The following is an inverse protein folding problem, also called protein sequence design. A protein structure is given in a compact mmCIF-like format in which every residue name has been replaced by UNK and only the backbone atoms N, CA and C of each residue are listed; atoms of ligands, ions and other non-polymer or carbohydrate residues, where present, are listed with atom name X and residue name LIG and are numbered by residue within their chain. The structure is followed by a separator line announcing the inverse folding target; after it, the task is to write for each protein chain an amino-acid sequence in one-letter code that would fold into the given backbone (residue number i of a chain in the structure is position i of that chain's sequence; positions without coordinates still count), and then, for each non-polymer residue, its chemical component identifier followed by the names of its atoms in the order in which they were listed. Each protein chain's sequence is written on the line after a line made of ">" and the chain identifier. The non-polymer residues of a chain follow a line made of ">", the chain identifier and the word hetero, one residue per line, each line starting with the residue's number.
data_IF_371833423546
#
_entry.id   IF_371833423546
#
_cell.length_a   1.000
_cell.length_b   1.000
_cell.length_c   1.000
_cell.angle_alpha   90.00
_cell.angle_beta   90.00
_cell.angle_gamma   90.00
#
_symmetry.space_group_name_H-M   'P 1'
#
loop_
_entity.id
_entity.type
_entity.pdbx_description
1 polymer ?
#
# COMPACT_ATOMS: atom_id res chain seq x y z
N UNK A 1 3.44 16.21 15.58
CA UNK A 1 3.19 15.53 14.28
C UNK A 1 2.85 14.35 14.62
N UNK A 2 1.63 13.49 14.67
CA UNK A 2 0.77 12.58 15.02
C UNK A 2 0.64 11.71 13.30
N UNK A 3 2.01 10.89 13.15
CA UNK A 3 1.85 9.83 11.89
C UNK A 3 0.34 8.91 12.65
N UNK A 4 -0.33 8.74 11.43
CA UNK A 4 -1.50 8.48 11.63
C UNK A 4 -1.08 7.02 10.97
N UNK A 5 -0.88 5.59 12.31
CA UNK A 5 -0.74 4.38 11.99
C UNK A 5 -1.91 4.07 10.83
N UNK A 6 -1.42 4.03 9.96
CA UNK A 6 -2.36 2.99 8.75
C UNK A 6 -1.72 1.91 8.38
N UNK A 7 -1.44 0.69 9.85
CA UNK A 7 -1.49 -0.27 9.32
C UNK A 7 -2.58 -0.95 8.52
N UNK A 8 -2.81 -0.34 7.51
CA UNK A 8 -4.28 -1.24 6.44
C UNK A 8 -2.86 -2.22 5.47
N UNK A 9 -3.69 -3.53 5.59
CA UNK A 9 -2.98 -4.02 4.58
C UNK A 9 -3.80 -4.44 3.29
N UNK A 10 -3.51 -5.01 2.06
CA UNK A 10 -4.53 -5.35 1.34
C UNK A 10 -4.14 -6.42 0.20
N UNK A 11 -4.90 -7.23 -0.48
CA UNK A 11 -4.09 -8.00 -1.25
C UNK A 11 -4.70 -7.91 -2.53
N UNK A 12 -3.93 -7.17 -3.39
CA UNK A 12 -4.89 -6.61 -4.94
C UNK A 12 -4.11 -7.95 -5.76
N UNK A 13 -4.64 -8.83 -7.08
CA UNK A 13 -4.16 -9.03 -7.84
C UNK A 13 -2.82 -10.68 -7.34
N UNK A 14 -3.06 -10.90 -5.77
CA UNK A 14 -2.61 -11.78 -5.65
C UNK A 14 -1.03 -11.46 -4.98
N UNK A 15 -1.28 -9.97 -4.82
CA UNK A 15 -0.10 -9.30 -4.65
C UNK A 15 -0.12 -8.82 -3.07
N UNK A 16 0.43 -8.68 -1.84
CA UNK A 16 0.02 -8.30 -0.58
C UNK A 16 0.80 -7.08 -0.57
N UNK A 17 0.28 -6.15 -0.15
CA UNK A 17 0.41 -4.14 -0.22
C UNK A 17 0.60 -4.06 1.29
N UNK A 18 1.40 -2.91 1.66
CA UNK A 18 0.99 -2.21 2.29
C UNK A 18 0.32 -0.85 2.13
N UNK A 19 -0.79 -0.81 2.97
CA UNK A 19 -1.28 0.93 2.36
C UNK A 19 -0.52 2.36 3.44
N UNK A 20 0.29 3.10 2.19
CA UNK A 20 0.37 3.89 2.74
C UNK A 20 -0.07 5.05 2.94
N UNK A 21 -1.24 5.36 2.01
CA UNK A 21 -2.14 6.45 1.90
C UNK A 21 -3.75 5.83 1.06
N UNK A 22 -4.72 6.68 1.96
CA UNK A 22 -5.96 6.37 1.20
C UNK A 22 -6.10 7.96 0.05
N UNK A 23 -6.22 7.92 -1.12
CA UNK A 23 -6.48 8.92 -2.11
C UNK A 23 -8.06 9.06 -2.40
N UNK A 24 -8.26 10.38 -2.91
CA UNK A 24 -9.35 10.67 -3.08
C UNK A 24 -10.32 9.50 -4.38
N UNK A 25 -11.63 9.25 -4.28
CA UNK A 25 -12.51 8.19 -5.33
C UNK A 25 -11.92 6.64 -5.15
N UNK A 26 -11.88 6.33 -3.49
CA UNK A 26 -11.61 5.00 -3.34
C UNK A 26 -10.38 4.29 -3.71
N UNK A 27 -9.26 5.43 -4.09
CA UNK A 27 -8.07 4.60 -4.50
C UNK A 27 -6.97 4.77 -3.15
N UNK A 28 -5.87 3.60 -3.47
CA UNK A 28 -4.91 3.53 -2.49
C UNK A 28 -3.72 3.66 -3.31
N UNK A 29 -3.05 4.34 -2.32
CA UNK A 29 -1.40 4.89 -2.54
C UNK A 29 -0.90 3.09 -1.70
N UNK A 30 -0.13 2.46 -2.23
CA UNK A 30 0.28 1.35 -1.80
C UNK A 30 2.00 0.74 -2.24
N UNK A 31 2.38 0.17 -1.02
CA UNK A 31 4.02 -0.80 -1.34
C UNK A 31 3.71 -2.11 -1.39
N UNK A 32 4.69 -2.84 -2.38
CA UNK A 32 4.56 -4.07 -2.12
C UNK A 32 5.07 -4.88 -0.52
N UNK A 33 4.30 -5.76 0.25
CA UNK A 33 5.30 -6.17 1.16
C UNK A 33 6.61 -6.85 0.99
N UNK A 34 6.88 -7.44 0.25
CA UNK A 34 7.66 -8.00 -0.39
C UNK A 34 8.98 -6.89 -0.77
N UNK A 35 8.52 -5.73 -1.42
CA UNK A 35 9.79 -4.93 -1.59
C UNK A 35 10.14 -4.11 -0.12
N UNK A 36 9.46 -3.94 1.10
CA UNK A 36 9.61 -3.60 2.07
C UNK A 36 10.40 -4.37 2.78
N UNK A 37 10.27 -5.76 2.65
CA UNK A 37 11.43 -6.50 3.37
C UNK A 37 12.84 -6.98 2.32
N UNK A 38 12.17 -6.58 1.66
CA UNK A 38 13.85 -6.62 0.84
C UNK A 38 14.61 -5.52 0.84
N UNK A 39 14.30 -4.36 1.79
CA UNK A 39 14.95 -2.94 1.86
C UNK A 39 15.28 -2.37 0.45
N UNK A 40 14.39 -2.63 -0.48
CA UNK A 40 14.41 -2.09 -2.17
C UNK A 40 14.37 -0.41 -2.03
N UNK A 41 15.38 0.11 -2.12
CA UNK A 41 15.37 1.39 -2.29
C UNK A 41 15.78 1.94 -4.17
N UNK A 42 15.33 2.30 -4.56
CA UNK A 42 13.50 3.13 -3.88
C UNK A 42 12.66 2.63 -4.00
N UNK A 43 11.52 2.55 -3.09
CA UNK A 43 10.61 1.84 -2.60
C UNK A 43 9.59 2.16 -4.01
N UNK A 44 9.33 1.12 -4.59
CA UNK A 44 8.07 1.77 -5.77
C UNK A 44 6.80 1.25 -5.25
N UNK A 45 5.77 2.32 -5.37
CA UNK A 45 4.43 2.62 -5.17
C UNK A 45 3.42 2.44 -6.51
N UNK A 46 2.49 1.87 -6.12
CA UNK A 46 1.37 2.10 -6.61
C UNK A 46 0.54 2.68 -6.12
N UNK A 47 -0.67 2.35 -7.24
CA UNK A 47 -1.83 3.02 -7.16
C UNK A 47 -2.82 1.86 -7.11
N UNK A 48 -3.77 1.17 -6.59
CA UNK A 48 -4.88 0.46 -6.97
C UNK A 48 -6.28 1.26 -6.17
N UNK A 49 -7.06 0.31 -6.75
CA UNK A 49 -8.77 0.73 -5.78
C UNK A 49 -8.85 -0.06 -4.79
N UNK A 50 -9.56 0.60 -4.10
CA UNK A 50 -9.62 0.44 -2.58
C UNK A 50 -11.22 -0.60 -2.12
N UNK A 51 -11.86 -1.38 -3.48
CA UNK A 51 -12.45 -2.45 -3.62
C UNK A 51 -11.65 -3.19 -4.12
N UNK A 52 -10.95 -3.79 -2.86
CA UNK A 52 -10.52 -4.97 -3.24
C UNK A 52 -11.40 -6.35 -2.84
N UNK A 53 -11.62 -7.22 -3.43
CA UNK A 53 -11.97 -8.71 -2.64
C UNK A 53 -11.38 -9.13 -1.85
#
# INVERSE_FOLDING_TARGET
>A
MHLFEVDRECTYKSVDYKVISVLDNDLLLVVPKEDLANEKFPLQTYVIPEQIE
#
